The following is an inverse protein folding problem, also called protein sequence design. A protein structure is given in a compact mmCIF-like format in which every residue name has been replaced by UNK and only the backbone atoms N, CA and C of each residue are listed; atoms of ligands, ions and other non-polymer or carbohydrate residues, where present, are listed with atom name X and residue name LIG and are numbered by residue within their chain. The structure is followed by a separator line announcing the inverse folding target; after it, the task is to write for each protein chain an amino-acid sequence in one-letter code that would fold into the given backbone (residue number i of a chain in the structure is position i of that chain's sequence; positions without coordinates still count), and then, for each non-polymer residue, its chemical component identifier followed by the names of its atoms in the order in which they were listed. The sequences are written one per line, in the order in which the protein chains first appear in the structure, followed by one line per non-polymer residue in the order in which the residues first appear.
data_IF_070762472475
#
_entry.id   IF_070762472475
#
_cell.length_a   1.000
_cell.length_b   1.000
_cell.length_c   1.000
_cell.angle_alpha   90.00
_cell.angle_beta   90.00
_cell.angle_gamma   90.00
#
_symmetry.space_group_name_H-M   'P 1'
#
loop_
_entity.id
_entity.type
_entity.pdbx_description
1 polymer ?
#
# COMPACT_ATOMS: atom_id res chain seq x y z
N UNK A 1 2.75 3.35 14.76
CA UNK A 1 2.86 1.94 14.35
C UNK A 1 3.85 0.85 14.33
N UNK A 2 3.18 -0.20 15.04
CA UNK A 2 4.14 -1.52 15.45
C UNK A 2 4.11 -2.54 14.17
N UNK A 3 4.65 -3.00 13.66
CA UNK A 3 4.48 -4.25 13.05
C UNK A 3 3.88 -5.65 13.90
N UNK A 4 3.26 -5.91 14.76
CA UNK A 4 3.28 -6.65 15.84
C UNK A 4 2.50 -7.85 15.72
N UNK A 5 1.45 -7.81 14.76
CA UNK A 5 0.11 -8.27 14.49
C UNK A 5 0.65 -9.97 14.59
N UNK A 6 -0.46 -10.20 15.97
CA UNK A 6 -0.32 -11.78 16.21
C UNK A 6 -0.48 -12.31 15.00
N UNK A 7 0.79 -13.72 14.59
CA UNK A 7 0.71 -14.63 13.56
C UNK A 7 1.68 -14.64 12.54
N UNK A 8 2.11 -12.64 12.34
CA UNK A 8 2.84 -11.73 11.43
C UNK A 8 3.94 -11.84 11.93
N UNK A 9 4.89 -12.61 12.22
CA UNK A 9 6.33 -12.38 12.68
C UNK A 9 7.33 -11.33 12.10
N UNK A 10 8.33 -10.55 12.48
CA UNK A 10 8.89 -9.93 11.21
C UNK A 10 8.73 -8.92 9.96
N UNK A 11 7.45 -8.46 10.67
CA UNK A 11 7.00 -7.76 9.56
C UNK A 11 7.52 -6.70 9.56
N UNK A 12 8.10 -5.68 8.19
CA UNK A 12 9.08 -5.08 7.96
C UNK A 12 8.91 -3.75 6.43
N UNK A 13 9.36 -3.09 6.60
CA UNK A 13 9.31 -2.05 5.52
C UNK A 13 11.03 -1.80 5.23
N UNK A 14 10.98 -2.63 4.13
CA UNK A 14 12.45 -2.90 3.21
C UNK A 14 12.44 -1.68 2.37
N UNK A 15 11.44 -1.09 1.14
CA UNK A 15 11.12 -0.17 0.45
C UNK A 15 10.96 1.05 0.46
N UNK A 16 11.21 1.85 0.43
CA UNK A 16 10.83 3.58 0.31
C UNK A 16 9.33 3.72 0.41
N UNK A 17 9.01 4.31 1.57
CA UNK A 17 7.49 5.33 1.84
C UNK A 17 7.55 6.60 1.39
N UNK A 18 6.20 6.72 0.90
CA UNK A 18 5.92 8.13 0.46
C UNK A 18 4.94 8.78 0.80
N UNK A 19 4.82 9.87 1.00
CA UNK A 19 3.63 11.10 1.04
C UNK A 19 3.04 11.11 0.02
N UNK A 20 1.79 11.00 -0.27
CA UNK A 20 0.90 11.49 -1.57
C UNK A 20 0.13 11.97 -1.42
N UNK A 21 -0.24 12.79 -2.36
CA UNK A 21 -1.96 13.31 -2.30
C UNK A 21 -3.21 12.72 -3.08
N UNK A 22 -3.80 11.72 -2.04
CA UNK A 22 -5.19 11.42 -2.88
C UNK A 22 -6.59 11.91 -2.50
N UNK A 23 -6.32 12.88 -2.44
CA UNK A 23 -7.45 13.90 -2.02
C UNK A 23 -7.11 14.68 -0.59
N UNK A 24 -6.46 14.07 0.17
CA UNK A 24 -6.17 14.25 1.62
C UNK A 24 -4.49 13.84 1.74
N UNK A 25 -3.23 14.16 2.45
CA UNK A 25 -1.90 14.03 2.68
C UNK A 25 -2.11 12.35 3.14
N UNK A 26 -1.26 11.18 2.31
CA UNK A 26 -1.30 9.78 2.59
C UNK A 26 0.09 9.17 2.65
N UNK A 27 0.53 8.98 3.96
CA UNK A 27 1.40 7.65 3.52
C UNK A 27 1.60 6.48 3.44
N UNK A 28 1.99 6.27 1.81
CA UNK A 28 1.96 4.95 0.80
C UNK A 28 3.41 4.17 1.07
N UNK A 29 3.32 3.41 1.90
CA UNK A 29 4.11 2.23 1.96
C UNK A 29 4.02 0.74 1.67
N UNK A 30 4.82 -0.11 1.13
CA UNK A 30 4.61 -1.94 1.41
C UNK A 30 5.54 -2.16 2.81
N UNK A 31 4.82 -3.38 3.07
CA UNK A 31 5.36 -3.71 4.46
C UNK A 31 5.59 -5.03 3.82
N UNK A 32 6.50 -6.00 4.12
CA UNK A 32 6.58 -7.51 4.40
C UNK A 32 6.96 -8.64 5.14
N UNK A 33 6.29 -9.50 5.25
CA UNK A 33 6.87 -10.74 6.48
C UNK A 33 7.20 -11.89 5.51
N UNK A 34 8.22 -12.34 6.28
CA UNK A 34 9.08 -13.94 5.71
C UNK A 34 7.84 -14.95 6.07
N UNK A 35 7.33 -15.65 5.34
CA UNK A 35 6.71 -17.50 5.19
C UNK A 35 7.70 -18.09 5.62
N UNK A 36 7.60 -18.45 6.93
CA UNK A 36 8.37 -19.35 7.81
C UNK A 36 7.91 -20.23 8.44
N UNK A 37 7.05 -21.62 7.72
CA UNK A 37 6.52 -22.73 7.86
C UNK A 37 7.11 -23.33 6.71
N UNK A 38 8.31 -22.90 6.31
CA UNK A 38 8.63 -23.74 4.88
C UNK A 38 10.21 -22.81 4.65
N UNK A 39 10.92 -22.98 5.09
CA UNK A 39 12.29 -22.22 4.44
C UNK A 39 12.84 -22.58 3.02
N UNK A 40 12.08 -23.80 2.70
CA UNK A 40 12.42 -24.24 0.51
C UNK A 40 11.38 -23.77 0.17
N UNK A 41 10.61 -22.67 0.33
CA UNK A 41 9.32 -22.13 -0.15
C UNK A 41 9.93 -20.51 -0.32
N UNK A 42 10.73 -20.41 -1.37
CA UNK A 42 11.43 -19.03 -1.31
C UNK A 42 10.43 -18.05 -1.42
N UNK A 43 10.15 -16.51 -0.33
CA UNK A 43 9.08 -16.08 -0.38
C UNK A 43 8.91 -15.48 1.09
N UNK A 44 7.42 -14.45 0.67
CA UNK A 44 7.20 -13.78 2.24
C UNK A 44 6.16 -13.33 1.52
N UNK A 45 5.31 -12.61 2.15
CA UNK A 45 3.75 -12.18 1.89
C UNK A 45 3.76 -10.47 2.89
N UNK A 46 3.19 -9.82 2.72
CA UNK A 46 3.11 -8.64 2.50
C UNK A 46 2.04 -7.29 1.86
N UNK A 47 1.82 -6.24 2.58
CA UNK A 47 0.53 -5.66 2.31
C UNK A 47 1.08 -4.21 1.80
N UNK A 48 0.21 -3.89 0.76
CA UNK A 48 -0.33 -1.93 1.12
C UNK A 48 -0.57 -1.39 2.14
N UNK A 49 0.22 -0.49 2.78
CA UNK A 49 -0.45 0.27 3.47
C UNK A 49 -0.84 1.65 2.94
N UNK A 50 -1.80 2.08 3.60
CA UNK A 50 -1.99 3.45 2.98
C UNK A 50 -2.28 4.25 5.01
N UNK A 51 -1.48 5.43 5.36
CA UNK A 51 -1.80 5.77 6.29
C UNK A 51 -1.94 7.22 6.87
N UNK A 52 -2.19 7.99 7.76
CA UNK A 52 -1.75 9.28 8.14
C UNK A 52 -0.33 9.75 8.22
N UNK A 53 0.05 10.40 7.23
CA UNK A 53 1.48 10.83 7.42
C UNK A 53 2.00 11.48 8.65
N UNK A 54 1.09 12.01 9.36
CA UNK A 54 1.40 12.81 10.62
C UNK A 54 1.10 11.90 11.82
N UNK A 55 0.47 11.26 11.68
CA UNK A 55 0.02 10.57 13.06
C UNK A 55 0.58 9.27 13.21
N UNK A 56 0.71 8.40 12.23
CA UNK A 56 0.86 7.42 11.52
C UNK A 56 -0.14 6.06 12.07
N UNK A 57 -1.35 6.70 12.06
CA UNK A 57 -2.75 5.89 12.68
C UNK A 57 -3.08 5.27 11.14
N UNK A 58 -4.16 4.60 10.93
CA UNK A 58 -5.36 4.55 9.70
C UNK A 58 -6.04 5.63 9.63
N UNK A 59 -6.59 6.28 8.71
CA UNK A 59 -6.78 7.35 7.53
C UNK A 59 -8.42 7.06 8.58
N UNK A 60 -9.29 8.65 8.45
CA UNK A 60 -10.61 8.84 9.21
C UNK A 60 -11.10 8.81 7.76
N UNK A 61 -10.94 8.84 6.38
CA UNK A 61 -11.46 8.68 5.09
C UNK A 61 -11.39 7.78 4.72
N UNK A 62 -12.31 7.15 3.95
CA UNK A 62 -11.70 5.62 2.57
C UNK A 62 -10.73 6.49 1.81
N UNK A 63 -10.22 5.51 1.19
CA UNK A 63 -9.37 5.99 0.00
C UNK A 63 -9.17 4.67 -0.99
N UNK A 64 -8.97 3.76 -0.31
CA UNK A 64 -8.69 2.70 -1.63
C UNK A 64 -10.43 1.76 -1.47
N UNK A 65 -10.51 1.48 -2.72
CA UNK A 65 -11.72 0.61 -3.11
C UNK A 65 -11.50 -0.75 -3.63
N UNK A 66 -11.86 -1.31 -2.50
CA UNK A 66 -11.10 -2.72 -2.39
C UNK A 66 -12.16 -4.04 -2.94
N UNK A 67 -13.10 -3.84 -3.30
CA UNK A 67 -13.89 -4.85 -3.83
C UNK A 67 -14.51 -4.03 -5.61
N UNK A 68 -14.02 -2.85 -6.06
CA UNK A 68 -14.06 -2.25 -6.93
C UNK A 68 -15.46 -2.02 -7.03
N UNK A 69 -16.31 -1.50 -6.64
CA UNK A 69 -17.42 -0.34 -6.75
C UNK A 69 -17.54 0.89 -7.10
N UNK A 70 -16.56 1.14 -6.51
CA UNK A 70 -16.36 2.62 -7.11
C UNK A 70 -16.42 3.78 -6.06
N UNK A 71 -16.97 3.36 -4.75
CA UNK A 71 -17.28 3.77 -3.40
C UNK A 71 -15.79 3.56 -2.66
N UNK A 72 -15.60 4.39 -1.38
CA UNK A 72 -14.59 4.25 -0.62
C UNK A 72 -15.24 4.10 0.61
N UNK A 73 -16.66 4.38 0.57
CA UNK A 73 -17.36 4.66 1.77
C UNK A 73 -17.50 3.42 2.59
N UNK A 74 -17.91 2.48 2.01
CA UNK A 74 -18.13 0.99 2.18
C UNK A 74 -16.96 0.14 2.08
N UNK A 75 -15.94 0.63 2.06
CA UNK A 75 -14.31 -0.46 2.36
C UNK A 75 -13.50 -0.37 3.77
N UNK A 76 -14.54 -0.59 4.54
CA UNK A 76 -14.59 -0.60 5.94
C UNK A 76 -14.38 -2.56 6.62
N UNK A 77 -13.57 -2.40 7.67
CA UNK A 77 -14.00 -3.49 8.52
C UNK A 77 -14.53 -3.44 10.00
N UNK A 78 -15.74 -2.97 9.94
CA UNK A 78 -16.71 -2.38 11.11
C UNK A 78 -16.83 -1.13 11.00
N UNK A 79 -16.07 -0.68 11.94
CA UNK A 79 -16.05 1.18 11.93
C UNK A 79 -15.05 1.95 11.54
N UNK A 80 -14.16 1.32 10.99
CA UNK A 80 -12.61 1.37 10.24
C UNK A 80 -12.32 1.24 8.54
N UNK A 81 -12.36 2.11 8.28
CA UNK A 81 -11.59 1.85 6.69
C UNK A 81 -10.15 1.12 6.39
N UNK A 82 -10.36 0.56 5.39
CA UNK A 82 -9.17 -0.60 5.38
C UNK A 82 -8.02 0.75 4.53
N UNK A 83 -6.98 0.54 5.91
CA UNK A 83 -5.64 1.51 5.61
C UNK A 83 -4.72 0.33 5.52
N UNK A 84 -4.99 -0.82 5.19
CA UNK A 84 -3.88 -2.37 5.00
C UNK A 84 -4.61 -3.28 3.78
N UNK A 85 -4.01 -3.74 2.95
CA UNK A 85 -4.63 -4.40 1.99
C UNK A 85 -3.41 -5.72 1.50
N UNK A 86 -3.94 -6.77 1.45
CA UNK A 86 -3.16 -7.55 0.68
C UNK A 86 -3.53 -7.97 -0.66
N UNK A 87 -2.72 -7.71 -1.42
CA UNK A 87 -3.20 -7.87 -3.14
C UNK A 87 -2.56 -8.80 -3.63
N UNK A 88 -2.02 -9.96 -2.73
CA UNK A 88 -1.48 -11.56 -3.36
C UNK A 88 -0.88 -11.17 -3.85
N UNK A 89 0.44 -10.18 -3.86
CA UNK A 89 1.98 -10.33 -5.03
C UNK A 89 2.89 -10.73 -4.34
N UNK A 90 2.74 -11.79 -2.94
CA UNK A 90 4.12 -12.50 -2.43
C UNK A 90 4.67 -11.11 -2.08
N UNK A 91 5.95 -11.15 -2.03
CA UNK A 91 6.54 -10.22 -1.08
C UNK A 91 6.50 -8.87 -2.33
N UNK A 92 5.92 -7.70 -1.45
CA UNK A 92 5.43 -6.48 -2.55
C UNK A 92 6.99 -5.73 -2.94
N UNK A 93 6.76 -5.02 -3.81
CA UNK A 93 8.16 -3.86 -4.07
C UNK A 93 7.04 -2.20 -4.14
N UNK A 94 8.16 -1.54 -4.42
CA UNK A 94 8.04 0.14 -3.84
C UNK A 94 6.63 0.02 -4.55
N UNK A 95 5.24 0.49 -3.96
CA UNK A 95 4.07 0.89 -4.60
C UNK A 95 4.06 2.13 -5.91
N UNK A 96 3.45 1.78 -6.97
CA UNK A 96 3.77 3.16 -7.77
C UNK A 96 2.11 3.33 -7.95
N UNK A 97 1.89 5.22 -8.42
CA UNK A 97 1.01 5.17 -8.58
C UNK A 97 0.88 5.81 -10.28
N UNK A 98 -0.81 5.24 -10.81
CA UNK A 98 -1.17 5.93 -11.74
C UNK A 98 -2.08 6.69 -11.90
N UNK A 99 -2.28 7.71 -12.71
CA UNK A 99 -3.53 8.50 -13.11
C UNK A 99 -4.39 7.83 -13.71
N UNK A 100 -5.59 7.67 -12.80
CA UNK A 100 -7.05 7.22 -13.94
C UNK A 100 -7.52 8.51 -14.93
N UNK A 101 -8.01 7.92 -16.08
CA UNK A 101 -8.99 8.99 -16.74
C UNK A 101 -10.27 9.74 -16.28
N UNK A 102 -10.54 9.05 -15.33
CA UNK A 102 -11.73 9.52 -14.42
C UNK A 102 -11.50 10.84 -12.80
N UNK A 103 -10.54 10.80 -13.29
CA UNK A 103 -9.74 11.67 -12.07
C UNK A 103 -9.19 10.99 -10.79
N UNK A 104 -9.69 9.54 -10.81
CA UNK A 104 -8.91 8.64 -9.31
C UNK A 104 -7.71 8.32 -10.36
N UNK A 105 -6.73 7.70 -9.20
CA UNK A 105 -5.59 6.73 -9.49
C UNK A 105 -5.59 5.26 -9.42
N UNK A 106 -4.93 4.80 -9.72
CA UNK A 106 -4.61 3.10 -9.46
C UNK A 106 -3.47 3.24 -8.80
N UNK A 107 -3.23 2.20 -7.14
CA UNK A 107 -1.51 2.38 -6.79
C UNK A 107 -1.12 0.75 -7.63
N UNK A 108 -0.28 0.59 -8.21
CA UNK A 108 0.13 -1.28 -8.71
C UNK A 108 1.46 -1.11 -7.82
N UNK A 109 1.16 -2.66 -7.32
CA UNK A 109 2.13 -3.21 -6.62
C UNK A 109 2.77 -4.12 -7.42
N UNK A 110 4.12 -4.33 -7.70
CA UNK A 110 4.91 -5.90 -8.18
C UNK A 110 5.07 -6.54 -6.95
N UNK A 111 5.55 -7.45 -7.07
CA UNK A 111 6.12 -8.58 -6.07
C UNK A 111 6.51 -9.82 -6.83
N UNK A 112 7.00 -10.31 -5.70
CA UNK A 112 7.99 -12.23 -6.43
C UNK A 112 6.60 -13.18 -6.67
N UNK A 113 5.59 -12.81 -6.41
CA UNK A 113 4.47 -13.64 -6.97
C UNK A 113 4.56 -13.97 -8.49
N UNK A 114 4.27 -15.18 -8.65
CA UNK A 114 4.09 -16.31 -9.80
C UNK A 114 2.62 -16.69 -10.06
N UNK A 115 1.84 -15.95 -11.00
CA UNK A 115 0.97 -16.40 -11.86
C UNK A 115 0.51 -17.78 -12.35
N UNK A 116 1.73 -19.07 -12.03
CA UNK A 116 2.10 -20.55 -12.06
C UNK A 116 1.86 -20.86 -11.05
N UNK A 117 2.34 -19.94 -10.03
CA UNK A 117 2.73 -20.46 -8.54
C UNK A 117 1.84 -20.20 -7.47
N UNK A 118 1.90 -20.41 -6.02
CA UNK A 118 0.87 -20.13 -5.20
C UNK A 118 1.41 -18.94 -4.02
N UNK A 119 1.22 -17.82 -4.85
CA UNK A 119 1.94 -16.93 -4.29
C UNK A 119 1.24 -15.78 -5.39
N UNK A 120 -0.06 -15.54 -5.95
CA UNK A 120 -1.22 -14.88 -6.99
C UNK A 120 -0.16 -14.70 -7.90
N UNK A 121 -0.46 -12.90 -8.33
CA UNK A 121 0.35 -12.74 -9.85
C UNK A 121 1.33 -11.60 -9.48
N UNK A 122 2.06 -11.62 -10.38
CA UNK A 122 3.78 -10.66 -9.94
C UNK A 122 2.93 -9.50 -9.54
N UNK A 123 2.05 -8.64 -9.89
CA UNK A 123 1.60 -7.63 -10.48
C UNK A 123 0.28 -7.54 -9.40
N UNK A 124 -0.56 -6.85 -8.79
CA UNK A 124 -1.43 -6.54 -7.69
C UNK A 124 -1.83 -5.08 -8.23
N UNK A 125 -3.10 -4.64 -7.96
CA UNK A 125 -3.82 -3.73 -8.24
C UNK A 125 -4.65 -3.38 -7.31
N UNK A 126 -4.67 -1.89 -6.56
CA UNK A 126 -6.37 -1.34 -6.14
C UNK A 126 -6.24 0.18 -6.25
N UNK A 127 -7.56 0.36 -6.80
CA UNK A 127 -7.96 1.56 -7.04
C UNK A 127 -8.33 2.52 -6.33
N UNK A 128 -8.27 4.19 -6.13
CA UNK A 128 -8.45 5.04 -5.41
C UNK A 128 -10.03 6.31 -6.09
N UNK A 129 -10.30 7.13 -4.94
CA UNK A 129 -11.72 7.62 -5.13
C UNK A 129 -11.51 8.25 -6.61
N UNK A 130 -12.98 8.78 -7.21
CA UNK A 130 -12.86 9.96 -8.28
C UNK A 130 -12.43 11.53 -7.51
N UNK A 131 -11.63 11.88 -8.29
CA UNK A 131 -10.68 13.07 -7.31
C UNK A 131 -9.55 12.66 -6.66
N UNK A 132 -9.53 11.36 -6.32
CA UNK A 132 -8.17 11.11 -5.57
C UNK A 132 -6.94 11.71 -6.59
N UNK A 133 -6.73 11.26 -7.92
CA UNK A 133 -5.55 11.48 -8.81
C UNK A 133 -6.14 13.38 -9.05
N UNK A 134 -6.77 14.20 -8.85
CA UNK A 134 -6.93 15.77 -8.74
C UNK A 134 -6.07 16.20 -8.61
N UNK A 135 -5.32 16.46 -7.07
CA UNK A 135 -4.66 17.13 -6.34
C UNK A 135 -3.24 16.51 -6.81
N UNK A 136 -2.75 15.41 -7.82
CA UNK A 136 -1.57 14.63 -7.04
C UNK A 136 -0.60 15.55 -8.04
N UNK A 137 0.23 16.62 -7.58
CA UNK A 137 1.12 17.15 -8.20
C UNK A 137 2.25 16.61 -7.63
N UNK A 138 3.08 16.18 -9.02
CA UNK A 138 4.58 15.59 -9.03
C UNK A 138 5.41 16.38 -9.03
N UNK A 139 5.48 17.80 -7.96
CA UNK A 139 6.14 18.49 -7.67
C UNK A 139 6.75 18.46 -6.42
N UNK A 140 7.74 18.51 -5.95
CA UNK A 140 8.71 18.26 -4.50
C UNK A 140 9.04 16.80 -4.36
N UNK A 141 10.12 16.92 -3.23
CA UNK A 141 10.69 15.98 -3.19
C UNK A 141 8.93 14.82 -2.31
N UNK A 142 9.44 13.30 -3.35
CA UNK A 142 8.25 12.52 -2.87
C UNK A 142 8.71 11.45 -2.23
N UNK A 143 10.25 11.23 -1.67
CA UNK A 143 10.82 11.09 -0.57
C UNK A 143 11.44 11.13 0.68
N UNK A 144 11.80 10.48 1.91
CA UNK A 144 12.70 10.88 2.59
C UNK A 144 13.96 10.29 2.61
N UNK A 145 14.74 11.58 2.14
CA UNK A 145 16.63 11.05 2.24
C UNK A 145 16.78 12.10 3.50
N UNK A 146 17.90 11.59 4.48
CA UNK A 146 18.68 12.33 5.61
C UNK A 146 19.13 12.92 5.03
N UNK A 147 18.79 14.43 4.89
CA UNK A 147 19.40 15.65 4.59
C UNK A 147 20.80 16.41 5.43
N UNK A 148 22.06 15.55 5.33
CA UNK A 148 23.45 15.74 6.24
C UNK A 148 23.21 17.49 6.04
N UNK A 149 23.38 18.15 7.09
CA UNK A 149 23.48 19.77 7.71
C UNK A 149 25.07 19.91 7.55
N UNK A 150 25.41 20.31 6.64
CA UNK A 150 27.20 21.19 7.23
C UNK A 150 27.31 22.23 8.32
#
# INVERSE_FOLDING_TARGET
MDFSQPGLKGERIVTESRVVDLGLPVLLAASMYPVTNDPCTPGGRGFLNVLDPFTGAGLDTGVLDTDRDGSMDNDRIGARFIGSVDLDVGVPTQPQLMRRPDGGATILVGGSGDSTGTQGPSIGQVDTGPGAAKTLKFKGRLAWREVVKE
#
